data_IF_116939386756
#
_entry.id   IF_116939386756
#
_cell.length_a   1.000
_cell.length_b   1.000
_cell.length_c   1.000
_cell.angle_alpha   90.00
_cell.angle_beta   90.00
_cell.angle_gamma   90.00
#
_symmetry.space_group_name_H-M   'P 1'
#
loop_
_entity.id
_entity.type
_entity.pdbx_description
1 polymer ?
2 water ?
#
# COMPACT_ATOMS: atom_id res chain seq x y z
N UNK A 2 17.07 -0.44 -4.90
CA UNK A 2 18.43 -0.12 -5.31
C UNK A 2 19.28 -1.38 -5.49
N UNK A 3 20.19 -1.64 -4.53
CA UNK A 3 21.10 -2.79 -4.51
C UNK A 3 20.30 -4.12 -4.35
N UNK A 4 20.32 -5.02 -5.37
CA UNK A 4 19.55 -6.29 -5.28
C UNK A 4 20.12 -7.29 -4.26
N UNK A 5 19.22 -7.84 -3.42
CA UNK A 5 19.53 -8.83 -2.39
C UNK A 5 18.68 -10.05 -2.64
N UNK A 6 18.84 -11.10 -1.81
CA UNK A 6 18.05 -12.33 -1.89
C UNK A 6 16.71 -12.16 -1.11
N UNK A 7 16.49 -10.99 -0.45
CA UNK A 7 15.25 -10.73 0.31
C UNK A 7 14.41 -9.69 -0.42
N UNK A 8 13.15 -10.07 -0.71
CA UNK A 8 12.16 -9.23 -1.38
C UNK A 8 11.13 -8.73 -0.39
N UNK A 9 10.79 -7.45 -0.47
CA UNK A 9 9.72 -6.89 0.33
C UNK A 9 8.52 -6.58 -0.56
N UNK A 10 7.38 -7.21 -0.27
CA UNK A 10 6.12 -7.03 -1.01
C UNK A 10 5.19 -6.09 -0.23
N UNK A 11 4.85 -4.95 -0.85
CA UNK A 11 3.99 -3.94 -0.22
C UNK A 11 2.67 -3.77 -0.98
N UNK A 12 1.64 -3.21 -0.30
CA UNK A 12 0.28 -2.94 -0.80
C UNK A 12 -0.57 -4.20 -0.95
N UNK A 13 -0.16 -5.31 -0.33
CA UNK A 13 -0.87 -6.57 -0.51
C UNK A 13 -1.79 -6.95 0.63
N UNK A 14 -1.56 -6.45 1.84
CA UNK A 14 -2.34 -6.84 3.00
C UNK A 14 -2.74 -5.66 3.84
N UNK A 15 -3.88 -5.78 4.51
CA UNK A 15 -4.32 -4.83 5.55
C UNK A 15 -4.02 -5.47 6.91
N UNK A 16 -3.51 -4.73 7.92
CA UNK A 16 -3.22 -5.35 9.24
C UNK A 16 -4.36 -6.22 9.79
N UNK A 17 -5.63 -5.79 9.55
CA UNK A 17 -6.87 -6.45 9.98
C UNK A 17 -6.92 -7.91 9.50
N UNK A 18 -6.43 -8.14 8.26
CA UNK A 18 -6.39 -9.43 7.59
C UNK A 18 -5.37 -10.39 8.23
N UNK A 19 -4.51 -9.88 9.14
CA UNK A 19 -3.48 -10.73 9.77
C UNK A 19 -3.78 -11.08 11.22
N UNK A 20 -4.96 -10.69 11.74
CA UNK A 20 -5.29 -10.93 13.15
C UNK A 20 -5.67 -12.38 13.42
N UNK A 21 -6.51 -12.98 12.53
CA UNK A 21 -6.95 -14.36 12.72
C UNK A 21 -5.92 -15.32 12.11
N UNK A 22 -5.52 -16.31 12.94
CA UNK A 22 -4.51 -17.33 12.64
C UNK A 22 -4.78 -18.05 11.33
N UNK A 23 -6.04 -18.46 11.07
CA UNK A 23 -6.44 -19.14 9.85
C UNK A 23 -6.19 -18.27 8.63
N UNK A 24 -6.58 -16.98 8.71
CA UNK A 24 -6.40 -16.03 7.63
C UNK A 24 -4.91 -15.76 7.42
N UNK A 25 -4.16 -15.57 8.51
CA UNK A 25 -2.72 -15.29 8.45
C UNK A 25 -1.98 -16.45 7.79
N UNK A 26 -2.30 -17.70 8.21
CA UNK A 26 -1.69 -18.92 7.67
C UNK A 26 -2.00 -19.07 6.18
N UNK A 27 -3.22 -18.72 5.74
CA UNK A 27 -3.63 -18.78 4.33
C UNK A 27 -2.83 -17.79 3.50
N UNK A 28 -2.59 -16.56 4.04
CA UNK A 28 -1.81 -15.52 3.34
C UNK A 28 -0.36 -16.01 3.17
N UNK A 29 0.25 -16.56 4.23
CA UNK A 29 1.62 -17.10 4.22
C UNK A 29 1.75 -18.16 3.08
N UNK A 30 0.82 -19.14 3.04
CA UNK A 30 0.80 -20.20 2.03
C UNK A 30 0.63 -19.63 0.62
N UNK A 31 -0.30 -18.66 0.45
CA UNK A 31 -0.55 -18.03 -0.85
C UNK A 31 0.68 -17.29 -1.37
N UNK A 32 1.38 -16.56 -0.46
CA UNK A 32 2.59 -15.81 -0.77
C UNK A 32 3.71 -16.80 -1.23
N UNK A 33 3.95 -17.86 -0.42
CA UNK A 33 4.95 -18.89 -0.67
C UNK A 33 4.72 -19.51 -2.02
N UNK A 34 3.47 -19.91 -2.32
CA UNK A 34 3.11 -20.57 -3.58
C UNK A 34 3.38 -19.65 -4.77
N UNK A 35 2.99 -18.37 -4.66
CA UNK A 35 3.23 -17.41 -5.76
C UNK A 35 4.75 -17.14 -5.97
N UNK A 36 5.50 -16.92 -4.88
CA UNK A 36 6.93 -16.66 -4.96
C UNK A 36 7.73 -17.89 -5.45
N UNK A 37 7.27 -19.11 -5.11
CA UNK A 37 7.90 -20.37 -5.47
C UNK A 37 7.99 -20.58 -7.00
N UNK A 38 7.20 -19.84 -7.79
CA UNK A 38 7.19 -19.88 -9.26
C UNK A 38 8.46 -19.25 -9.84
N UNK A 39 9.24 -18.52 -9.01
CA UNK A 39 10.45 -17.80 -9.42
C UNK A 39 11.76 -18.36 -8.83
N UNK A 40 11.64 -19.03 -7.68
CA UNK A 40 12.78 -19.63 -7.03
C UNK A 40 12.43 -20.25 -5.70
N UNK A 41 13.44 -20.81 -5.06
CA UNK A 41 13.33 -21.49 -3.78
C UNK A 41 13.15 -20.45 -2.68
N UNK A 42 12.05 -20.54 -1.96
CA UNK A 42 11.74 -19.65 -0.85
C UNK A 42 12.39 -20.25 0.40
N UNK A 43 13.42 -19.58 0.91
CA UNK A 43 14.13 -20.03 2.09
C UNK A 43 13.25 -19.78 3.36
N UNK A 44 12.64 -18.58 3.44
CA UNK A 44 11.77 -18.18 4.55
C UNK A 44 10.87 -17.03 4.18
N UNK A 45 9.87 -16.78 5.02
CA UNK A 45 8.89 -15.70 4.89
C UNK A 45 8.69 -15.09 6.29
N UNK A 46 8.55 -13.77 6.33
CA UNK A 46 8.21 -12.99 7.51
C UNK A 46 7.09 -12.04 7.15
N UNK A 47 5.97 -12.19 7.83
CA UNK A 47 4.80 -11.33 7.69
C UNK A 47 4.51 -10.81 9.10
N UNK A 48 5.07 -9.61 9.48
CA UNK A 48 4.83 -9.10 10.85
C UNK A 48 3.33 -8.92 11.12
N UNK A 49 2.87 -9.50 12.24
CA UNK A 49 1.46 -9.51 12.64
C UNK A 49 1.15 -8.36 13.58
N UNK A 50 -0.04 -7.75 13.46
CA UNK A 50 -0.37 -6.61 14.35
C UNK A 50 -0.72 -7.03 15.77
N UNK A 51 -0.40 -6.17 16.74
CA UNK A 51 -0.70 -6.26 18.16
C UNK A 51 -1.20 -4.86 18.51
N UNK A 52 -2.50 -4.69 18.67
CA UNK A 52 -3.10 -3.39 18.89
C UNK A 52 -2.53 -2.67 20.13
N UNK A 53 -1.97 -1.49 19.90
CA UNK A 53 -1.37 -0.64 20.92
C UNK A 53 0.12 -0.82 21.11
N UNK A 54 0.67 -1.84 20.45
CA UNK A 54 2.10 -2.16 20.44
C UNK A 54 2.60 -1.93 19.02
N UNK A 55 3.75 -1.25 18.90
CA UNK A 55 4.32 -0.95 17.61
C UNK A 55 4.94 -2.22 17.00
N UNK A 56 4.53 -2.54 15.77
CA UNK A 56 5.07 -3.69 15.07
C UNK A 56 5.67 -3.19 13.74
N UNK A 57 7.00 -2.92 13.69
CA UNK A 57 7.58 -2.42 12.44
C UNK A 57 7.48 -3.44 11.31
N UNK A 58 7.08 -2.96 10.13
CA UNK A 58 6.95 -3.82 8.96
C UNK A 58 5.58 -4.43 8.78
N UNK A 59 4.64 -4.13 9.67
CA UNK A 59 3.28 -4.67 9.59
C UNK A 59 2.57 -4.03 8.40
N UNK A 60 1.97 -4.88 7.57
CA UNK A 60 1.36 -4.50 6.30
C UNK A 60 2.28 -4.85 5.14
N UNK A 61 3.51 -5.30 5.46
CA UNK A 61 4.55 -5.73 4.51
C UNK A 61 4.83 -7.24 4.59
N UNK A 62 5.25 -7.80 3.47
CA UNK A 62 5.58 -9.21 3.33
C UNK A 62 7.08 -9.31 2.93
N UNK A 63 7.85 -10.08 3.70
CA UNK A 63 9.28 -10.25 3.43
C UNK A 63 9.55 -11.70 3.05
N UNK A 64 10.11 -11.90 1.86
CA UNK A 64 10.37 -13.25 1.32
C UNK A 64 11.85 -13.39 1.02
N UNK A 65 12.49 -14.38 1.66
CA UNK A 65 13.91 -14.65 1.45
C UNK A 65 14.06 -15.80 0.46
N UNK A 66 14.80 -15.55 -0.65
CA UNK A 66 15.08 -16.58 -1.66
C UNK A 66 16.49 -17.17 -1.40
N UNK A 67 16.84 -18.28 -2.07
CA UNK A 67 18.16 -18.92 -1.89
C UNK A 67 19.25 -18.24 -2.73
N UNK A 68 18.88 -17.33 -3.65
CA UNK A 68 19.84 -16.58 -4.46
C UNK A 68 19.31 -15.19 -4.77
N UNK A 69 20.21 -14.26 -5.14
CA UNK A 69 19.87 -12.88 -5.54
C UNK A 69 19.11 -12.92 -6.89
N UNK A 70 19.55 -13.81 -7.79
CA UNK A 70 18.97 -14.00 -9.12
C UNK A 70 17.50 -14.42 -9.04
N UNK A 71 17.17 -15.38 -8.16
CA UNK A 71 15.79 -15.82 -8.00
C UNK A 71 14.92 -14.72 -7.43
N UNK A 72 15.49 -13.90 -6.52
CA UNK A 72 14.79 -12.76 -5.97
C UNK A 72 14.48 -11.70 -7.06
N UNK A 73 15.43 -11.43 -7.92
CA UNK A 73 15.28 -10.47 -9.02
C UNK A 73 14.22 -10.92 -10.00
N UNK A 74 14.15 -12.24 -10.28
CA UNK A 74 13.11 -12.86 -11.12
C UNK A 74 11.73 -12.69 -10.45
N UNK A 75 11.66 -12.83 -9.11
CA UNK A 75 10.43 -12.63 -8.33
C UNK A 75 10.03 -11.16 -8.38
N UNK A 76 10.99 -10.25 -8.22
CA UNK A 76 10.71 -8.80 -8.29
C UNK A 76 10.16 -8.46 -9.68
N UNK A 77 10.75 -9.06 -10.76
CA UNK A 77 10.28 -8.81 -12.12
C UNK A 77 8.85 -9.37 -12.31
N UNK A 78 8.60 -10.59 -11.86
CA UNK A 78 7.31 -11.25 -12.01
C UNK A 78 6.17 -10.72 -11.17
N UNK A 79 6.44 -10.17 -9.96
CA UNK A 79 5.42 -9.69 -9.02
C UNK A 79 5.13 -8.17 -9.08
N UNK A 80 6.16 -7.34 -9.32
CA UNK A 80 6.00 -5.88 -9.34
C UNK A 80 4.99 -5.48 -10.42
N UNK A 81 4.01 -4.66 -10.01
CA UNK A 81 2.94 -4.17 -10.88
C UNK A 81 1.76 -5.08 -11.04
N UNK A 82 1.86 -6.34 -10.56
CA UNK A 82 0.77 -7.30 -10.66
C UNK A 82 -0.33 -6.87 -9.70
N UNK A 83 -1.56 -6.95 -10.20
CA UNK A 83 -2.78 -6.60 -9.50
C UNK A 83 -3.06 -7.69 -8.47
N UNK A 84 -3.31 -7.26 -7.21
CA UNK A 84 -3.59 -8.12 -6.06
C UNK A 84 -4.53 -7.37 -5.12
N UNK A 85 -5.69 -7.97 -4.80
CA UNK A 85 -6.75 -7.43 -3.92
C UNK A 85 -7.26 -6.07 -4.46
N UNK A 86 -7.36 -5.95 -5.80
CA UNK A 86 -7.76 -4.78 -6.59
C UNK A 86 -6.75 -3.60 -6.42
N UNK A 87 -5.50 -3.89 -5.97
CA UNK A 87 -4.43 -2.92 -5.74
C UNK A 87 -3.25 -3.16 -6.73
N UNK A 88 -2.07 -2.55 -6.49
CA UNK A 88 -0.87 -2.69 -7.34
C UNK A 88 0.26 -3.19 -6.44
N UNK A 89 0.87 -4.40 -6.71
CA UNK A 89 1.98 -4.89 -5.89
C UNK A 89 3.19 -3.97 -6.13
N UNK A 90 3.71 -3.40 -5.02
CA UNK A 90 4.84 -2.49 -4.94
C UNK A 90 5.94 -3.22 -4.19
N UNK A 91 7.19 -3.18 -4.69
CA UNK A 91 8.28 -3.95 -4.07
C UNK A 91 9.55 -3.15 -3.77
N UNK A 92 10.47 -3.78 -3.02
CA UNK A 92 11.81 -3.28 -2.75
C UNK A 92 12.67 -4.45 -2.27
N UNK A 93 13.99 -4.30 -2.34
CA UNK A 93 14.90 -5.27 -1.76
C UNK A 93 15.05 -4.95 -0.29
N UNK A 94 15.24 -5.97 0.53
CA UNK A 94 15.40 -5.81 1.98
C UNK A 94 16.81 -6.26 2.32
N UNK A 95 17.50 -5.53 3.25
CA UNK A 95 18.84 -5.89 3.67
C UNK A 95 18.77 -7.25 4.37
N UNK A 96 19.60 -8.24 3.94
CA UNK A 96 19.51 -9.59 4.52
C UNK A 96 19.78 -9.65 6.02
N UNK A 97 20.78 -8.88 6.52
CA UNK A 97 21.13 -8.82 7.95
C UNK A 97 19.96 -8.29 8.79
N UNK A 98 19.31 -7.21 8.31
CA UNK A 98 18.13 -6.60 8.93
C UNK A 98 16.95 -7.58 8.98
N UNK A 99 16.78 -8.38 7.91
CA UNK A 99 15.74 -9.39 7.81
C UNK A 99 15.93 -10.49 8.89
N UNK A 100 17.15 -11.03 9.03
CA UNK A 100 17.46 -12.10 9.96
C UNK A 100 17.35 -11.66 11.43
N UNK A 101 17.67 -10.38 11.73
CA UNK A 101 17.56 -9.84 13.10
C UNK A 101 16.13 -9.24 13.33
N UNK A 102 15.23 -9.38 12.33
CA UNK A 102 13.83 -8.97 12.30
C UNK A 102 13.65 -7.45 12.55
N UNK A 103 14.56 -6.66 11.95
CA UNK A 103 14.57 -5.20 12.02
C UNK A 103 13.97 -4.65 10.72
N UNK A 104 12.63 -4.64 10.65
CA UNK A 104 11.86 -4.16 9.50
C UNK A 104 11.45 -2.70 9.69
N UNK A 105 10.84 -2.10 8.66
CA UNK A 105 10.41 -0.70 8.74
C UNK A 105 8.97 -0.57 8.27
N UNK B 2 -1.45 -3.22 -13.43
CA UNK B 2 -2.11 -1.96 -13.13
C UNK B 2 -1.55 -0.79 -13.93
N UNK B 3 -2.35 -0.25 -14.88
CA UNK B 3 -2.00 0.85 -15.78
C UNK B 3 -1.75 2.16 -15.00
N UNK B 4 -0.49 2.65 -14.92
CA UNK B 4 -0.22 3.86 -14.13
C UNK B 4 -0.78 5.12 -14.77
N UNK B 5 -1.34 6.00 -13.92
CA UNK B 5 -1.92 7.30 -14.29
C UNK B 5 -1.35 8.37 -13.37
N UNK B 6 -1.78 9.64 -13.60
CA UNK B 6 -1.38 10.79 -12.77
C UNK B 6 -2.31 10.91 -11.52
N UNK B 7 -3.32 10.03 -11.40
CA UNK B 7 -4.27 10.06 -10.27
C UNK B 7 -4.03 8.84 -9.37
N UNK B 8 -3.75 9.13 -8.09
CA UNK B 8 -3.51 8.15 -7.05
C UNK B 8 -4.72 8.00 -6.15
N UNK B 9 -5.10 6.76 -5.84
CA UNK B 9 -6.17 6.50 -4.90
C UNK B 9 -5.56 5.95 -3.61
N UNK B 10 -5.77 6.67 -2.50
CA UNK B 10 -5.29 6.30 -1.17
C UNK B 10 -6.44 5.66 -0.37
N UNK B 11 -6.24 4.42 0.05
CA UNK B 11 -7.26 3.65 0.79
C UNK B 11 -6.77 3.30 2.21
N UNK B 12 -7.72 2.99 3.12
CA UNK B 12 -7.52 2.64 4.53
C UNK B 12 -7.12 3.86 5.39
N UNK B 13 -7.33 5.09 4.92
CA UNK B 13 -6.87 6.24 5.67
C UNK B 13 -7.93 6.98 6.44
N UNK B 14 -9.20 6.82 6.08
CA UNK B 14 -10.28 7.57 6.74
C UNK B 14 -11.44 6.69 7.13
N UNK B 15 -12.06 7.10 8.24
CA UNK B 15 -13.23 6.50 8.82
C UNK B 15 -14.44 7.32 8.40
N UNK B 16 -15.61 6.69 8.11
CA UNK B 16 -16.81 7.48 7.73
C UNK B 16 -17.12 8.64 8.67
N UNK B 17 -16.93 8.42 10.00
CA UNK B 17 -17.15 9.37 11.10
C UNK B 17 -16.35 10.65 10.90
N UNK B 18 -15.08 10.54 10.46
CA UNK B 18 -14.21 11.69 10.21
C UNK B 18 -14.70 12.55 9.02
N UNK B 19 -15.48 11.95 8.11
CA UNK B 19 -16.02 12.62 6.93
C UNK B 19 -17.34 13.39 7.21
N UNK B 20 -17.69 13.58 8.50
CA UNK B 20 -18.90 14.32 8.90
C UNK B 20 -18.57 15.70 9.46
N UNK B 21 -17.52 15.81 10.33
CA UNK B 21 -17.10 17.09 10.92
C UNK B 21 -16.24 17.86 9.91
N UNK B 22 -16.63 19.13 9.60
CA UNK B 22 -15.94 20.01 8.64
C UNK B 22 -14.50 20.29 9.05
N UNK B 23 -14.24 20.58 10.35
CA UNK B 23 -12.91 20.88 10.90
C UNK B 23 -11.99 19.68 10.69
N UNK B 24 -12.49 18.49 11.00
CA UNK B 24 -11.76 17.23 10.88
C UNK B 24 -11.50 16.92 9.40
N UNK B 25 -12.53 17.09 8.54
CA UNK B 25 -12.44 16.83 7.10
C UNK B 25 -11.40 17.76 6.47
N UNK B 26 -11.41 19.06 6.84
CA UNK B 26 -10.46 20.03 6.28
C UNK B 26 -9.04 19.72 6.72
N UNK B 27 -8.86 19.27 7.96
CA UNK B 27 -7.55 18.91 8.47
C UNK B 27 -6.98 17.71 7.70
N UNK B 28 -7.84 16.72 7.37
CA UNK B 28 -7.44 15.53 6.61
C UNK B 28 -7.00 15.97 5.19
N UNK B 29 -7.77 16.84 4.53
CA UNK B 29 -7.46 17.37 3.18
C UNK B 29 -6.04 18.01 3.18
N UNK B 30 -5.79 18.91 4.15
CA UNK B 30 -4.51 19.61 4.30
C UNK B 30 -3.37 18.64 4.57
N UNK B 31 -3.58 17.66 5.48
CA UNK B 31 -2.58 16.65 5.80
C UNK B 31 -2.23 15.79 4.62
N UNK B 32 -3.23 15.41 3.81
CA UNK B 32 -3.04 14.59 2.61
C UNK B 32 -2.22 15.39 1.57
N UNK B 33 -2.59 16.65 1.32
CA UNK B 33 -1.88 17.55 0.40
C UNK B 33 -0.41 17.72 0.80
N UNK B 34 -0.15 18.03 2.09
CA UNK B 34 1.20 18.18 2.65
C UNK B 34 2.02 16.91 2.46
N UNK B 35 1.45 15.75 2.75
CA UNK B 35 2.20 14.49 2.63
C UNK B 35 2.51 14.16 1.15
N UNK B 36 1.50 14.30 0.26
CA UNK B 36 1.67 14.01 -1.17
C UNK B 36 2.63 15.00 -1.85
N UNK B 37 2.64 16.26 -1.41
CA UNK B 37 3.48 17.34 -1.97
C UNK B 37 4.98 17.07 -1.85
N UNK B 38 5.38 16.14 -0.96
CA UNK B 38 6.77 15.72 -0.77
C UNK B 38 7.30 14.93 -1.97
N UNK B 39 6.40 14.49 -2.88
CA UNK B 39 6.70 13.66 -4.07
C UNK B 39 6.49 14.35 -5.38
N UNK B 40 5.56 15.27 -5.43
CA UNK B 40 5.27 15.99 -6.64
C UNK B 40 4.21 17.04 -6.46
N UNK B 41 3.93 17.74 -7.55
CA UNK B 41 2.97 18.80 -7.59
C UNK B 41 1.57 18.19 -7.57
N UNK B 42 0.78 18.56 -6.53
CA UNK B 42 -0.58 18.09 -6.38
C UNK B 42 -1.45 19.07 -7.17
N UNK B 43 -2.05 18.59 -8.25
CA UNK B 43 -2.92 19.43 -9.09
C UNK B 43 -4.27 19.62 -8.36
N UNK B 44 -4.83 18.53 -7.78
CA UNK B 44 -6.10 18.55 -7.05
C UNK B 44 -6.25 17.34 -6.14
N UNK B 45 -7.23 17.41 -5.24
CA UNK B 45 -7.59 16.35 -4.31
C UNK B 45 -9.12 16.23 -4.28
N UNK B 46 -9.63 15.00 -4.18
CA UNK B 46 -11.03 14.68 -4.02
C UNK B 46 -11.16 13.67 -2.89
N UNK B 47 -11.89 14.07 -1.84
CA UNK B 47 -12.21 13.20 -0.72
C UNK B 47 -13.74 13.19 -0.62
N UNK B 48 -14.43 12.21 -1.25
CA UNK B 48 -15.89 12.18 -1.21
C UNK B 48 -16.45 12.08 0.21
N UNK B 49 -17.55 12.83 0.47
CA UNK B 49 -18.28 12.95 1.73
C UNK B 49 -19.70 12.40 1.60
N UNK B 50 -20.38 11.94 2.71
CA UNK B 50 -21.77 11.44 2.58
C UNK B 50 -22.76 12.46 2.01
N UNK B 53 -25.87 10.50 4.88
CA UNK B 53 -27.11 9.73 4.81
C UNK B 53 -27.49 9.30 3.40
N UNK B 54 -26.77 9.83 2.40
CA UNK B 54 -26.99 9.53 0.98
C UNK B 54 -25.75 8.79 0.48
N UNK B 55 -25.93 7.83 -0.43
CA UNK B 55 -24.81 7.07 -1.02
C UNK B 55 -23.91 7.95 -1.89
N UNK B 56 -22.63 8.02 -1.52
CA UNK B 56 -21.65 8.81 -2.26
C UNK B 56 -20.51 7.84 -2.60
N UNK B 57 -20.48 7.37 -3.87
CA UNK B 57 -19.39 6.47 -4.31
C UNK B 57 -18.00 7.06 -4.09
N UNK B 58 -17.12 6.22 -3.57
CA UNK B 58 -15.74 6.62 -3.29
C UNK B 58 -15.51 7.10 -1.88
N UNK B 59 -16.58 7.12 -1.03
CA UNK B 59 -16.44 7.53 0.37
C UNK B 59 -15.58 6.51 1.12
N UNK B 60 -14.62 7.04 1.87
CA UNK B 60 -13.65 6.25 2.60
C UNK B 60 -12.31 6.20 1.85
N UNK B 61 -12.31 6.70 0.60
CA UNK B 61 -11.13 6.76 -0.26
C UNK B 61 -10.70 8.23 -0.51
N UNK B 62 -9.40 8.41 -0.83
CA UNK B 62 -8.78 9.70 -1.10
C UNK B 62 -8.19 9.67 -2.52
N UNK B 63 -8.54 10.65 -3.35
CA UNK B 63 -8.06 10.71 -4.73
C UNK B 63 -7.17 11.94 -4.90
N UNK B 64 -5.92 11.73 -5.31
CA UNK B 64 -4.95 12.83 -5.46
C UNK B 64 -4.44 12.84 -6.89
N UNK B 65 -4.63 13.98 -7.57
CA UNK B 65 -4.18 14.16 -8.94
C UNK B 65 -2.85 14.89 -8.95
N UNK B 66 -1.82 14.29 -9.57
CA UNK B 66 -0.49 14.89 -9.71
C UNK B 66 -0.38 15.53 -11.11
N UNK B 67 0.65 16.36 -11.36
CA UNK B 67 0.85 17.01 -12.68
C UNK B 67 1.49 16.07 -13.70
N UNK B 68 1.99 14.90 -13.25
CA UNK B 68 2.60 13.93 -14.17
C UNK B 68 2.38 12.51 -13.64
N UNK B 69 2.54 11.49 -14.51
CA UNK B 69 2.42 10.08 -14.12
C UNK B 69 3.60 9.72 -13.18
N UNK B 70 4.82 10.23 -13.52
CA UNK B 70 6.05 10.02 -12.74
C UNK B 70 5.90 10.50 -11.27
N UNK B 71 5.26 11.67 -11.04
CA UNK B 71 5.00 12.23 -9.71
C UNK B 71 4.07 11.34 -8.93
N UNK B 72 3.05 10.84 -9.60
CA UNK B 72 2.09 9.96 -8.98
C UNK B 72 2.71 8.62 -8.56
N UNK B 73 3.59 8.06 -9.40
CA UNK B 73 4.31 6.81 -9.14
C UNK B 73 5.28 7.00 -7.97
N UNK B 74 5.95 8.17 -7.87
CA UNK B 74 6.84 8.51 -6.75
C UNK B 74 6.05 8.57 -5.44
N UNK B 75 4.84 9.13 -5.49
CA UNK B 75 3.92 9.20 -4.35
C UNK B 75 3.46 7.78 -3.97
N UNK B 76 3.19 6.92 -4.97
CA UNK B 76 2.83 5.53 -4.74
C UNK B 76 3.99 4.83 -4.02
N UNK B 77 5.20 5.03 -4.51
CA UNK B 77 6.36 4.40 -3.87
C UNK B 77 6.52 4.89 -2.42
N UNK B 78 6.44 6.19 -2.20
CA UNK B 78 6.65 6.77 -0.88
C UNK B 78 5.57 6.55 0.16
N UNK B 79 4.29 6.46 -0.26
CA UNK B 79 3.15 6.36 0.65
C UNK B 79 2.67 4.94 0.93
N UNK B 80 2.75 4.02 -0.06
CA UNK B 80 2.28 2.64 0.11
C UNK B 80 3.01 1.97 1.28
N UNK B 81 2.21 1.42 2.21
CA UNK B 81 2.70 0.72 3.41
C UNK B 81 2.97 1.62 4.61
N UNK B 82 2.96 2.94 4.40
CA UNK B 82 3.22 3.88 5.51
C UNK B 82 1.98 4.05 6.35
N UNK B 83 2.10 4.75 7.49
CA UNK B 83 0.92 5.00 8.30
C UNK B 83 0.46 6.44 8.17
N UNK B 84 -0.86 6.62 8.13
CA UNK B 84 -1.60 7.88 8.13
C UNK B 84 -2.71 7.69 9.13
N UNK B 85 -2.86 8.60 10.11
CA UNK B 85 -3.86 8.53 11.20
C UNK B 85 -3.84 7.13 11.86
N UNK B 86 -2.61 6.61 12.04
CA UNK B 86 -2.25 5.31 12.64
C UNK B 86 -2.77 4.12 11.76
N UNK B 87 -2.99 4.37 10.46
CA UNK B 87 -3.48 3.30 9.59
C UNK B 87 -2.51 3.04 8.44
N UNK B 88 -2.29 1.76 8.08
CA UNK B 88 -1.42 1.36 6.96
C UNK B 88 -2.13 1.75 5.64
N UNK B 89 -1.42 2.53 4.82
CA UNK B 89 -1.88 3.08 3.56
C UNK B 89 -1.75 2.06 2.43
N UNK B 90 -2.87 1.83 1.71
CA UNK B 90 -3.03 0.94 0.58
C UNK B 90 -3.38 1.80 -0.62
N UNK B 91 -2.76 1.57 -1.80
CA UNK B 91 -2.98 2.45 -2.95
C UNK B 91 -3.34 1.72 -4.28
N UNK B 92 -3.79 2.52 -5.27
CA UNK B 92 -4.04 2.10 -6.66
C UNK B 92 -4.09 3.33 -7.54
N UNK B 93 -3.98 3.15 -8.86
CA UNK B 93 -4.16 4.23 -9.81
C UNK B 93 -5.64 4.40 -10.10
N UNK B 94 -6.05 5.63 -10.39
CA UNK B 94 -7.43 5.97 -10.72
C UNK B 94 -7.47 6.48 -12.16
N UNK B 95 -8.51 6.09 -12.95
CA UNK B 95 -8.63 6.57 -14.34
C UNK B 95 -8.83 8.10 -14.31
N UNK B 96 -8.00 8.86 -15.06
CA UNK B 96 -8.08 10.33 -14.99
C UNK B 96 -9.43 10.90 -15.44
N UNK B 97 -10.04 10.33 -16.49
CA UNK B 97 -11.34 10.77 -17.03
C UNK B 97 -12.44 10.58 -15.99
N UNK B 98 -12.44 9.42 -15.30
CA UNK B 98 -13.37 9.07 -14.24
C UNK B 98 -13.23 10.03 -13.05
N UNK B 99 -11.99 10.41 -12.72
CA UNK B 99 -11.67 11.35 -11.66
C UNK B 99 -12.29 12.75 -11.94
N UNK B 100 -12.08 13.28 -13.15
CA UNK B 100 -12.55 14.61 -13.55
C UNK B 100 -14.07 14.70 -13.63
N UNK B 101 -14.75 13.60 -14.01
CA UNK B 101 -16.22 13.57 -14.07
C UNK B 101 -16.83 13.10 -12.72
N UNK B 102 -15.95 12.90 -11.70
CA UNK B 102 -16.22 12.52 -10.30
C UNK B 102 -17.00 11.19 -10.20
N UNK B 103 -16.62 10.23 -11.07
CA UNK B 103 -17.18 8.88 -11.14
C UNK B 103 -16.23 7.91 -10.40
N UNK B 104 -16.34 7.91 -9.06
CA UNK B 104 -15.52 7.06 -8.17
C UNK B 104 -16.25 5.75 -7.84
N UNK B 105 -15.56 4.83 -7.15
CA UNK B 105 -16.11 3.53 -6.74
C UNK B 105 -15.98 3.32 -5.23
#
# INVERSE_FOLDING_TARGET
>A
GGHPTEVLCLMNMVLPEELLDDEEYEEIVEDVRDECSKYGLVKSIEIPRPVDGVEVPGCGKIFVEFTSVFDCQKAMQGLTGRKFANRVVVTKYCDPDSYHRRDFW
>B
GGHPTEVLCLMNMVLPEELLDDEEYEEIVEDVRDECSKYGLVKSIEIPRPVDGVEVPGCGKIFVEFTSVFDCQKAMQGLTGRKFANRVVVTKYCDPDSYHRRDFW
#
